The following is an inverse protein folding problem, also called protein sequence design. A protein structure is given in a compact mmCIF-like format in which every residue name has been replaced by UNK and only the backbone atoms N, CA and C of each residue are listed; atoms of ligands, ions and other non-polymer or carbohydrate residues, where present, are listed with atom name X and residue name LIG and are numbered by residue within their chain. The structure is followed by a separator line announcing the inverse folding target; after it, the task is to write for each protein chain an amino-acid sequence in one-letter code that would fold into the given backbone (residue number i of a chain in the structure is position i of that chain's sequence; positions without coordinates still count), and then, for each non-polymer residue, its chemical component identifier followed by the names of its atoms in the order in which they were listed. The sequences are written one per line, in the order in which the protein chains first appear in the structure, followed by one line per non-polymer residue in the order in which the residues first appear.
data_IF_030246883502
#
_entry.id   IF_030246883502
#
_cell.length_a   1.000
_cell.length_b   1.000
_cell.length_c   1.000
_cell.angle_alpha   90.00
_cell.angle_beta   90.00
_cell.angle_gamma   90.00
#
_symmetry.space_group_name_H-M   'P 1'
#
loop_
_entity.id
_entity.type
_entity.pdbx_description
1 polymer ?
#
# COMPACT_ATOMS: atom_id res chain seq x y z
N UNK A 1 1.53 5.47 -14.19
CA UNK A 1 0.11 5.11 -14.97
C UNK A 1 0.13 3.44 -15.19
N UNK A 2 -0.43 2.70 -15.49
CA UNK A 2 -0.68 1.44 -15.57
C UNK A 2 -2.07 0.76 -16.09
N UNK A 3 -2.16 0.17 -17.17
CA UNK A 3 -3.28 -0.66 -17.03
C UNK A 3 -3.90 -1.66 -15.92
N UNK A 4 -5.19 -1.59 -15.63
CA UNK A 4 -5.44 -2.70 -14.66
C UNK A 4 -5.26 -3.94 -15.16
N UNK A 5 -4.08 -4.31 -14.98
CA UNK A 5 -3.50 -5.82 -15.49
C UNK A 5 -2.35 -6.37 -14.91
N UNK A 6 -2.47 -7.61 -14.09
CA UNK A 6 -2.09 -8.12 -13.50
C UNK A 6 -0.63 -8.73 -13.49
N UNK A 7 -0.14 -8.62 -15.15
CA UNK A 7 0.94 -8.84 -15.44
C UNK A 7 2.03 -7.59 -15.45
N UNK A 8 1.15 -6.66 -15.96
CA UNK A 8 1.95 -5.25 -15.91
C UNK A 8 2.32 -4.56 -14.80
N UNK A 9 1.01 -4.29 -14.11
CA UNK A 9 1.25 -4.21 -12.65
C UNK A 9 2.70 -4.80 -11.65
N UNK A 10 2.63 -6.28 -11.99
CA UNK A 10 3.95 -6.93 -11.80
C UNK A 10 5.48 -6.14 -12.45
N UNK A 11 4.96 -6.23 -13.15
CA UNK A 11 6.39 -6.14 -13.95
C UNK A 11 6.54 -4.70 -13.32
N UNK A 12 6.01 -3.66 -13.23
CA UNK A 12 6.69 -2.39 -12.99
C UNK A 12 6.78 -2.14 -11.54
N UNK A 13 5.83 -3.00 -10.68
CA UNK A 13 6.30 -2.99 -9.33
C UNK A 13 7.66 -3.82 -8.84
N UNK A 14 8.28 -4.71 -9.71
CA UNK A 14 9.23 -5.70 -9.42
C UNK A 14 10.10 -5.07 -9.87
N UNK A 15 10.18 -4.06 -10.41
CA UNK A 15 11.04 -3.05 -11.30
C UNK A 15 11.64 -2.22 -9.90
N UNK A 16 10.72 -1.57 -9.26
CA UNK A 16 10.92 -0.37 -8.39
C UNK A 16 11.35 -1.44 -7.24
N UNK A 17 10.66 -2.38 -6.49
CA UNK A 17 11.05 -3.37 -5.78
C UNK A 17 12.55 -3.42 -5.59
N UNK A 18 12.76 -3.97 -6.62
CA UNK A 18 14.65 -4.02 -6.73
C UNK A 18 15.28 -2.59 -6.78
N UNK A 19 15.04 -1.69 -7.02
CA UNK A 19 15.73 -0.68 -6.85
C UNK A 19 16.18 -0.17 -5.99
N UNK A 20 17.45 0.47 -5.63
CA UNK A 20 18.28 1.01 -4.23
C UNK A 20 17.45 2.63 -4.01
N UNK A 21 16.83 3.33 -5.17
CA UNK A 21 16.37 4.56 -4.73
C UNK A 21 14.94 4.58 -4.24
N UNK A 22 14.11 3.14 -3.98
CA UNK A 22 12.97 3.34 -4.16
C UNK A 22 12.26 2.33 -2.68
N UNK A 23 12.13 3.41 -1.25
CA UNK A 23 11.56 3.07 -0.13
C UNK A 23 10.40 2.95 0.42
N UNK A 24 9.55 3.34 -0.81
CA UNK A 24 7.86 3.53 -0.41
C UNK A 24 7.12 3.59 -1.84
N UNK A 25 6.28 2.17 -2.09
CA UNK A 25 5.32 2.50 -3.62
C UNK A 25 4.13 3.10 -2.64
N UNK A 26 3.65 3.84 -3.39
CA UNK A 26 2.09 4.04 -3.10
C UNK A 26 1.32 3.75 -4.47
N UNK A 27 0.32 2.69 -4.32
CA UNK A 27 -0.60 2.36 -5.62
C UNK A 27 -2.07 2.65 -5.36
N UNK A 28 -2.66 3.40 -6.27
CA UNK A 28 -4.23 4.09 -6.19
C UNK A 28 -4.89 3.42 -7.36
N UNK A 29 -6.15 2.51 -6.93
CA UNK A 29 -7.00 2.34 -8.38
C UNK A 29 -7.03 0.53 -8.03
N UNK A 30 -7.40 -0.42 -9.07
CA UNK A 30 -7.96 -1.27 -9.28
C UNK A 30 -8.03 -2.43 -7.92
N UNK A 31 -8.37 -1.61 -6.69
CA UNK A 31 -8.98 -2.69 -5.35
C UNK A 31 -10.30 -2.74 -4.97
N UNK A 32 -11.02 -2.56 -6.11
CA UNK A 32 -12.37 -2.88 -6.05
C UNK A 32 -12.82 -4.03 -6.61
N UNK A 33 -13.96 -4.57 -7.00
CA UNK A 33 -14.83 -5.72 -7.28
C UNK A 33 -15.20 -5.78 -8.84
N UNK A 34 -15.15 -4.93 -9.38
CA UNK A 34 -15.74 -4.29 -11.04
C UNK A 34 -14.27 -5.82 -11.60
N UNK A 35 -14.46 -6.68 -13.03
CA UNK A 35 -14.14 -7.45 -13.10
C UNK A 35 -13.03 -6.57 -13.82
N UNK A 36 -12.39 -6.13 -14.04
CA UNK A 36 -11.04 -5.61 -14.49
C UNK A 36 -10.22 -4.91 -12.76
N UNK A 37 -10.36 -5.03 -11.41
CA UNK A 37 -9.44 -4.55 -10.47
C UNK A 37 -9.10 -5.85 -9.98
N UNK A 38 -7.39 -5.59 -10.13
CA UNK A 38 -6.88 -6.66 -10.04
C UNK A 38 -5.24 -6.34 -9.21
N UNK A 39 -5.51 -4.97 -8.20
CA UNK A 39 -4.74 -5.07 -7.51
C UNK A 39 -3.80 -6.35 -6.68
N UNK A 40 -4.70 -6.02 -5.82
CA UNK A 40 -4.97 -7.23 -4.80
C UNK A 40 -4.08 -8.36 -5.30
N UNK A 41 -4.44 -8.91 -6.44
CA UNK A 41 -4.64 -10.07 -6.74
C UNK A 41 -3.03 -10.10 -7.53
N UNK A 42 -2.26 -9.05 -8.21
CA UNK A 42 -0.71 -8.11 -8.50
C UNK A 42 0.11 -8.12 -7.83
N UNK A 43 -0.60 -7.59 -6.98
CA UNK A 43 0.69 -7.22 -5.59
C UNK A 43 1.01 -8.10 -4.37
N UNK A 44 0.05 -8.78 -4.17
CA UNK A 44 0.37 -9.86 -2.38
C UNK A 44 1.06 -11.70 -2.99
N UNK A 45 0.90 -11.49 -3.81
CA UNK A 45 2.39 -12.29 -4.28
C UNK A 45 3.69 -12.26 -4.55
N UNK A 46 3.86 -10.11 -4.27
CA UNK A 46 5.53 -10.10 -4.20
C UNK A 46 5.67 -9.68 -2.88
N UNK A 47 4.59 -9.69 -1.99
CA UNK A 47 5.38 -9.49 -0.65
C UNK A 47 6.34 -10.96 -0.12
N UNK A 48 6.89 -10.04 0.97
CA UNK A 48 7.61 -11.14 1.83
C UNK A 48 7.29 -10.78 3.15
N UNK A 49 5.96 -9.97 3.32
CA UNK A 49 5.46 -9.65 4.91
C UNK A 49 4.20 -8.91 4.18
N UNK A 50 3.13 -9.55 4.56
CA UNK A 50 1.76 -8.91 4.80
C UNK A 50 1.89 -7.43 5.85
N UNK A 51 1.22 -6.86 6.16
CA UNK A 51 0.65 -5.69 6.65
C UNK A 51 -0.70 -5.82 6.98
N UNK A 52 -1.11 -6.98 7.52
CA UNK A 52 -3.16 -6.94 7.78
C UNK A 52 -3.50 -5.72 8.43
N UNK A 53 -2.86 -5.52 9.53
CA UNK A 53 -2.94 -4.26 10.22
C UNK A 53 -3.60 -2.61 9.36
N UNK A 54 -2.99 -2.60 7.98
CA UNK A 54 -2.96 -1.47 7.49
C UNK A 54 -4.81 -1.84 6.40
N UNK A 55 -5.16 -2.80 6.10
CA UNK A 55 -6.03 -3.06 5.35
C UNK A 55 -7.37 -3.18 6.27
N UNK A 56 -6.96 -3.19 7.62
CA UNK A 56 -7.98 -3.17 8.70
C UNK A 56 -8.45 -1.85 8.89
N UNK A 57 -7.13 -1.28 9.65
CA UNK A 57 -7.59 0.28 10.08
C UNK A 57 -8.38 0.78 9.18
N UNK A 58 -7.34 1.21 7.59
CA UNK A 58 -7.71 1.85 6.32
C UNK A 58 -9.56 1.45 6.47
N UNK A 59 -10.29 0.22 6.50
CA UNK A 59 -11.60 -0.05 6.48
C UNK A 59 -12.58 0.66 7.55
N UNK A 60 -11.61 0.94 9.10
CA UNK A 60 -12.24 1.01 9.86
C UNK A 60 -12.28 2.77 10.09
N UNK A 61 -11.49 3.24 9.52
CA UNK A 61 -11.11 5.09 9.44
C UNK A 61 -12.61 4.92 8.29
N UNK A 62 -12.73 4.31 6.90
CA UNK A 62 -13.03 4.64 6.15
C UNK A 62 -14.85 3.95 6.23
N UNK A 63 -15.31 2.94 7.42
CA UNK A 63 -16.38 3.00 7.65
C UNK A 63 -16.86 3.75 8.96
N UNK A 64 -15.91 4.93 9.45
CA UNK A 64 -16.70 6.12 10.16
C UNK A 64 -16.88 6.83 8.72
N UNK A 65 -16.51 7.11 7.83
CA UNK A 65 -16.97 8.11 7.22
C UNK A 65 -17.89 7.79 5.41
N UNK A 66 -17.48 6.34 5.33
CA UNK A 66 -18.88 5.99 4.26
C UNK A 66 -19.28 4.96 4.79
N UNK A 67 -19.59 4.57 5.69
CA UNK A 67 -20.37 3.32 6.14
C UNK A 67 -19.76 2.06 6.15
N UNK A 68 -21.24 1.25 5.34
CA UNK A 68 -20.76 0.02 4.74
C UNK A 68 -20.33 -0.29 3.23
N UNK A 69 -20.50 1.04 2.63
CA UNK A 69 -19.34 0.87 1.45
C UNK A 69 -18.47 0.65 1.54
N UNK A 70 -17.26 0.39 2.81
CA UNK A 70 -16.29 0.34 2.91
C UNK A 70 -15.85 -1.51 2.30
N UNK A 71 -16.54 -2.14 2.29
CA UNK A 71 -16.76 -3.76 2.04
C UNK A 71 -15.95 -3.44 0.74
N UNK A 72 -16.69 -2.19 -0.34
CA UNK A 72 -16.04 -2.85 -1.44
C UNK A 72 -14.91 -2.26 -2.01
N UNK A 73 -14.29 -2.31 -0.69
CA UNK A 73 -12.64 -1.97 -0.94
C UNK A 73 -11.45 -3.44 -0.48
N UNK A 74 -10.69 -3.29 -0.88
CA UNK A 74 -9.26 -4.43 -0.80
C UNK A 74 -8.34 -3.75 -0.64
N UNK A 75 -8.13 -2.70 0.09
CA UNK A 75 -7.14 -2.12 0.66
C UNK A 75 -5.82 -3.05 0.55
N UNK A 76 -4.98 -3.28 0.73
CA UNK A 76 -4.01 -4.12 0.87
C UNK A 76 -2.15 -3.10 1.24
N UNK A 77 -1.53 -3.58 2.25
CA UNK A 77 -0.10 -3.39 1.98
C UNK A 77 0.78 -4.60 2.24
N UNK A 78 2.31 -4.10 2.07
CA UNK A 78 2.77 -5.09 2.59
C UNK A 78 4.43 -4.68 2.42
N UNK A 79 5.57 -5.52 2.80
CA UNK A 79 6.84 -5.60 2.26
C UNK A 79 7.26 -6.19 1.11
N UNK A 80 8.12 -6.03 0.82
CA UNK A 80 8.76 -6.55 -0.78
C UNK A 80 10.35 -6.31 -0.91
N UNK A 81 11.45 -6.60 -0.29
CA UNK A 81 12.73 -6.66 -0.52
C UNK A 81 13.05 -5.24 0.10
N UNK A 82 12.55 -4.70 1.54
CA UNK A 82 12.63 -3.72 2.27
C UNK A 82 12.34 -2.49 1.38
N UNK A 83 10.99 -2.72 0.35
CA UNK A 83 10.60 -1.45 -0.21
C UNK A 83 8.92 -1.97 0.35
N UNK A 84 8.48 -0.62 1.51
CA UNK A 84 6.85 -0.78 1.86
C UNK A 84 5.79 0.12 0.83
N UNK A 85 4.71 -1.08 0.59
CA UNK A 85 3.88 -0.76 -0.75
C UNK A 85 2.51 -0.55 -0.14
N UNK A 86 1.93 0.11 -0.13
CA UNK A 86 0.71 0.75 0.10
C UNK A 86 -0.56 0.51 -0.95
N UNK A 87 -1.66 -0.54 -1.01
CA UNK A 87 -2.65 0.00 -1.70
C UNK A 87 -4.30 0.23 -1.69
N UNK A 88 -4.53 1.30 -1.89
CA UNK A 88 -5.78 2.29 -1.94
C UNK A 88 -6.63 1.99 -3.20
N UNK A 89 -7.29 2.42 -2.58
CA UNK A 89 -8.74 2.70 -3.43
C UNK A 89 -8.46 3.93 -5.05
N UNK A 90 -9.04 3.82 -5.66
CA UNK A 90 -9.05 5.45 -6.59
C UNK A 90 -9.52 6.09 -6.30
N UNK A 91 -10.67 6.54 -5.67
CA UNK A 91 -11.21 7.65 -5.05
C UNK A 91 -10.62 8.64 -4.18
N UNK A 92 -10.90 9.59 -4.84
CA UNK A 92 -9.56 10.66 -4.41
C UNK A 92 -10.20 10.97 -2.84
N UNK A 93 -10.97 10.96 -2.58
CA UNK A 93 -11.21 10.50 -0.68
C UNK A 93 -10.93 9.77 0.23
N UNK A 94 -11.04 8.22 -0.59
CA UNK A 94 -10.00 7.26 0.04
C UNK A 94 -8.59 7.04 0.25
N UNK A 95 -8.17 7.93 -0.82
CA UNK A 95 -6.55 8.40 -1.22
C UNK A 95 -6.15 9.17 0.03
N UNK A 96 -6.77 10.36 0.31
CA UNK A 96 -6.88 11.33 1.84
C UNK A 96 -7.11 10.36 2.92
N UNK A 97 -8.50 9.71 2.96
CA UNK A 97 -8.35 9.02 4.53
C UNK A 97 -7.14 8.06 4.59
N UNK A 98 -6.78 7.02 3.60
CA UNK A 98 -5.66 6.86 3.85
C UNK A 98 -4.10 7.48 3.82
N UNK A 99 -3.81 8.38 3.32
CA UNK A 99 -3.11 9.54 3.37
C UNK A 99 -2.56 10.09 4.98
N UNK A 100 -3.91 10.08 5.25
CA UNK A 100 -3.66 11.02 6.59
C UNK A 100 -4.15 10.93 7.29
N UNK A 101 -4.72 9.87 7.67
CA UNK A 101 -5.05 9.06 9.17
C UNK A 101 -3.87 7.80 8.78
N UNK A 102 -3.41 7.21 7.87
CA UNK A 102 -2.39 6.25 8.40
C UNK A 102 -1.11 6.86 7.62
N UNK A 103 -0.54 6.44 6.51
CA UNK A 103 0.68 6.41 5.96
C UNK A 103 1.16 7.65 6.34
N UNK A 104 1.00 8.98 6.05
CA UNK A 104 1.75 10.03 6.64
C UNK A 104 2.55 9.70 7.27
N UNK A 105 1.98 9.36 8.94
CA UNK A 105 1.84 9.15 9.73
C UNK A 105 3.40 7.85 10.38
N UNK A 106 3.00 6.85 9.20
CA UNK A 106 3.37 5.90 9.50
C UNK A 106 5.25 5.81 8.50
N UNK A 107 5.18 7.17 7.86
CA UNK A 107 6.23 7.26 6.98
C UNK A 107 7.41 8.44 7.46
N UNK A 108 6.64 8.83 8.60
CA UNK A 108 7.08 9.85 9.58
C UNK A 108 8.35 9.46 10.61
N UNK A 109 9.53 9.99 10.06
CA UNK A 109 10.51 9.76 11.63
C UNK A 109 10.17 10.01 12.79
N UNK A 110 9.60 10.71 13.10
CA UNK A 110 9.47 11.64 14.18
C UNK A 110 8.41 11.00 15.13
N UNK A 111 7.27 9.78 14.31
CA UNK A 111 5.92 9.51 14.67
C UNK A 111 6.27 8.45 15.74
N UNK A 112 5.86 8.42 16.56
CA UNK A 112 5.71 7.44 18.33
C UNK A 112 4.51 6.62 18.71
N UNK A 113 4.76 5.01 19.25
CA UNK A 113 5.99 4.99 19.76
C UNK A 113 6.83 4.20 18.69
N UNK A 114 6.39 3.76 17.26
CA UNK A 114 6.95 3.01 16.10
C UNK A 114 6.57 3.60 14.49
N UNK A 115 7.35 3.80 13.51
CA UNK A 115 6.98 4.28 12.63
C UNK A 115 7.50 3.05 11.26
N UNK A 116 7.70 3.02 9.73
CA UNK A 116 8.49 2.12 9.12
C UNK A 116 9.54 2.72 8.71
N UNK A 117 10.00 4.13 9.10
CA UNK A 117 11.01 4.67 9.01
C UNK A 117 12.27 4.04 9.21
N UNK A 118 12.19 3.54 10.52
CA UNK A 118 13.20 2.69 11.45
C UNK A 118 13.77 1.68 10.47
N UNK A 119 12.63 0.51 9.99
CA UNK A 119 13.04 -0.43 9.14
C UNK A 119 13.68 -0.29 7.41
N UNK A 120 12.98 0.86 7.46
CA UNK A 120 13.21 0.47 6.02
C UNK A 120 14.95 1.58 5.69
N UNK A 121 15.71 1.93 7.13
CA UNK A 121 17.19 2.36 6.85
C UNK A 121 18.03 1.05 7.09
N UNK A 122 17.60 -0.06 7.51
CA UNK A 122 18.20 -1.18 7.54
C UNK A 122 18.78 -1.07 5.80
N UNK A 123 18.23 -1.56 4.66
CA UNK A 123 19.21 -1.42 3.55
C UNK A 123 20.24 -0.43 3.35
N UNK A 124 20.19 0.87 4.25
CA UNK A 124 21.41 1.90 3.63
C UNK A 124 22.06 1.37 4.72
N UNK A 125 22.43 0.56 5.50
CA UNK A 125 23.58 -0.40 6.72
C UNK A 125 24.11 -1.30 6.16
N UNK A 126 23.61 -2.31 5.26
CA UNK A 126 23.93 -3.63 4.69
C UNK A 126 24.99 -3.30 3.38
N UNK A 127 24.39 -1.58 2.49
CA UNK A 127 25.26 -1.66 1.06
C UNK A 127 26.66 -0.89 1.55
#
# INVERSE_FOLDING_TARGET
IVIDDIYRIRAVLSGWIADAGIDAVLVTGGTGFSGRDSTPEAVRPLFDKDIDGFGELFRALSHTEIGSSTIQSRAVAGFANDTVIFCVPGSTGACKTAWNGIIREQLDSSHGPCNFVGVLKVREREA
#
